data_IF_896670840287
#
_entry.id   IF_896670840287
#
_cell.length_a   1.000
_cell.length_b   1.000
_cell.length_c   1.000
_cell.angle_alpha   90.00
_cell.angle_beta   90.00
_cell.angle_gamma   90.00
#
_symmetry.space_group_name_H-M   'P 1'
#
loop_
_entity.id
_entity.type
_entity.pdbx_description
1 polymer ?
#
# COMPACT_ATOMS: atom_id res chain seq x y z
N UNK A 1 3.95 10.48 -1.75
CA UNK A 1 4.54 11.18 -0.20
C UNK A 1 3.25 12.02 0.19
N UNK A 2 2.35 12.51 -0.07
CA UNK A 2 1.50 12.87 1.03
C UNK A 2 0.72 12.48 2.10
N UNK A 3 0.38 11.16 1.49
CA UNK A 3 -0.28 10.08 2.65
C UNK A 3 0.57 9.51 3.52
N UNK A 4 1.55 9.44 2.94
CA UNK A 4 2.47 8.71 4.37
C UNK A 4 3.09 9.60 5.29
N UNK A 5 2.96 10.61 4.99
CA UNK A 5 3.52 11.88 6.05
C UNK A 5 2.55 12.43 6.73
N UNK A 6 0.99 12.08 5.95
CA UNK A 6 -0.28 12.21 7.26
C UNK A 6 -0.39 11.03 7.97
N UNK A 7 -0.04 9.89 7.64
CA UNK A 7 -0.38 8.76 8.15
C UNK A 7 0.81 8.90 9.37
N UNK A 8 1.96 9.38 9.16
CA UNK A 8 3.40 9.05 9.94
C UNK A 8 2.75 10.37 10.90
N UNK A 9 2.19 11.60 10.80
CA UNK A 9 1.42 12.56 11.20
C UNK A 9 0.79 11.82 12.42
N UNK A 10 -0.70 11.61 11.86
CA UNK A 10 -1.44 10.72 12.60
C UNK A 10 -0.88 10.28 13.51
N UNK A 11 -0.09 8.97 13.82
CA UNK A 11 0.34 8.34 14.41
C UNK A 11 0.95 9.29 15.90
N UNK A 12 1.52 10.60 15.55
CA UNK A 12 2.40 11.35 16.02
C UNK A 12 4.19 11.06 16.04
N UNK A 13 4.58 10.55 14.49
CA UNK A 13 5.93 10.24 14.19
C UNK A 13 6.05 11.24 13.47
N UNK A 14 7.64 12.20 13.73
CA UNK A 14 7.76 12.92 12.88
C UNK A 14 8.94 12.03 11.54
N UNK A 15 9.44 11.37 11.41
CA UNK A 15 9.53 10.10 10.57
C UNK A 15 9.01 8.93 10.08
N UNK A 16 8.67 9.19 8.48
CA UNK A 16 7.76 8.61 7.59
C UNK A 16 8.82 6.65 7.53
N UNK A 17 8.15 5.85 7.50
CA UNK A 17 8.84 4.41 7.62
C UNK A 17 8.16 3.75 6.79
N UNK A 18 8.81 2.86 6.04
CA UNK A 18 8.32 2.36 4.60
C UNK A 18 6.73 1.22 4.78
N UNK A 19 6.35 1.22 6.30
CA UNK A 19 5.46 0.28 6.86
C UNK A 19 4.14 1.73 6.79
N UNK A 20 4.39 2.71 6.37
CA UNK A 20 3.46 3.99 6.43
C UNK A 20 2.86 4.05 4.69
N UNK A 21 4.01 3.98 4.10
CA UNK A 21 4.24 3.80 2.81
C UNK A 21 3.18 2.82 2.06
N UNK A 22 3.51 1.29 2.66
CA UNK A 22 2.72 -0.18 2.80
C UNK A 22 0.99 -0.08 2.68
N UNK A 23 0.94 0.70 3.98
CA UNK A 23 -0.51 1.18 4.18
C UNK A 23 -1.26 1.95 3.72
N UNK A 24 -0.47 2.80 3.00
CA UNK A 24 -1.35 4.05 2.38
C UNK A 24 -1.01 3.75 0.91
N UNK A 25 -0.46 2.78 -0.08
CA UNK A 25 -0.16 2.67 -1.24
C UNK A 25 -1.15 1.77 -1.94
N UNK A 26 -2.11 0.99 -1.25
CA UNK A 26 -2.73 0.31 -2.48
C UNK A 26 -4.26 1.44 -1.59
N UNK A 27 -4.40 2.09 -1.21
CA UNK A 27 -5.53 3.09 -1.17
C UNK A 27 -4.64 3.84 -2.76
N UNK A 28 -3.86 5.04 -2.58
CA UNK A 28 -3.21 5.80 -3.35
C UNK A 28 -3.46 5.17 -5.00
N UNK A 29 -3.22 3.88 -4.84
CA UNK A 29 -2.25 3.33 -6.39
C UNK A 29 -3.19 2.48 -6.96
N UNK A 30 -4.72 1.93 -6.51
CA UNK A 30 -5.22 0.91 -6.91
C UNK A 30 -6.15 1.46 -8.11
N UNK A 31 -6.50 2.68 -7.96
CA UNK A 31 -7.43 3.83 -8.84
C UNK A 31 -6.66 4.25 -10.31
N UNK A 32 -4.97 4.02 -9.92
CA UNK A 32 -4.34 5.01 -10.73
C UNK A 32 -3.58 3.38 -11.33
N UNK A 33 -3.91 2.36 -11.38
CA UNK A 33 -3.34 1.38 -12.36
C UNK A 33 -4.16 1.24 -13.57
N UNK A 34 -3.52 0.86 -14.57
CA UNK A 34 -3.94 0.77 -15.96
C UNK A 34 -4.13 -0.65 -16.14
N UNK A 35 -4.86 -1.53 -16.29
CA UNK A 35 -4.89 -2.82 -16.39
C UNK A 35 -5.19 -3.26 -17.98
N UNK A 36 -4.84 -4.60 -18.19
CA UNK A 36 -5.18 -5.09 -19.15
C UNK A 36 -6.45 -5.98 -19.01
N UNK A 37 -7.09 -5.56 -19.94
CA UNK A 37 -8.36 -6.26 -20.12
C UNK A 37 -8.73 -7.90 -20.08
N UNK A 38 -7.63 -8.67 -19.98
CA UNK A 38 -7.37 -9.54 -19.82
C UNK A 38 -6.81 -10.12 -18.51
N UNK A 39 -6.46 -9.25 -17.52
CA UNK A 39 -5.49 -9.63 -16.56
C UNK A 39 -7.07 -9.81 -15.21
N UNK A 40 -6.95 -11.07 -14.76
CA UNK A 40 -8.12 -11.53 -13.97
C UNK A 40 -7.39 -11.02 -12.47
N UNK A 41 -6.36 -10.71 -12.13
CA UNK A 41 -5.53 -10.18 -11.18
C UNK A 41 -6.33 -9.12 -10.48
N UNK A 42 -6.80 -9.18 -8.74
CA UNK A 42 -7.42 -7.53 -8.02
C UNK A 42 -6.07 -6.56 -8.22
N UNK A 43 -6.67 -5.32 -8.36
CA UNK A 43 -6.06 -4.29 -8.64
C UNK A 43 -5.25 -3.58 -6.80
N UNK A 44 -6.40 -4.47 -5.77
CA UNK A 44 -5.33 -4.21 -4.53
C UNK A 44 -4.01 -5.10 -4.52
N UNK A 45 -4.11 -6.39 -4.68
CA UNK A 45 -3.30 -7.59 -4.83
C UNK A 45 -1.70 -7.38 -5.90
N UNK A 46 -2.54 -6.36 -6.91
CA UNK A 46 -1.27 -6.05 -7.93
C UNK A 46 -0.20 -4.78 -7.50
N UNK A 47 -0.79 -4.20 -6.95
CA UNK A 47 0.12 -3.24 -6.10
C UNK A 47 0.80 -3.51 -5.12
N UNK A 48 0.38 -4.34 -4.26
CA UNK A 48 1.15 -5.15 -2.77
C UNK A 48 2.25 -5.95 -3.35
N UNK A 49 2.07 -6.58 -4.64
CA UNK A 49 3.07 -7.58 -5.45
C UNK A 49 3.98 -6.75 -5.64
N UNK A 50 4.05 -5.96 -6.43
CA UNK A 50 4.52 -4.49 -7.24
C UNK A 50 5.50 -3.89 -6.09
N UNK A 51 4.63 -3.66 -5.08
CA UNK A 51 5.49 -3.00 -3.80
C UNK A 51 6.26 -3.63 -2.96
N UNK A 52 6.02 -5.32 -2.63
CA UNK A 52 7.05 -5.84 -2.14
C UNK A 52 8.17 -6.02 -2.93
N UNK A 53 8.08 -6.40 -3.84
CA UNK A 53 9.14 -6.35 -5.12
C UNK A 53 10.00 -5.00 -5.18
N UNK A 54 9.59 -4.04 -4.98
CA UNK A 54 10.45 -2.81 -5.32
C UNK A 54 11.16 -2.50 -3.94
N UNK A 55 10.46 -2.84 -3.06
CA UNK A 55 10.82 -2.32 -1.78
C UNK A 55 11.36 -3.94 -0.84
N UNK A 56 12.24 -4.98 -1.72
CA UNK A 56 12.66 -6.32 -1.11
C UNK A 56 12.28 -7.02 0.01
N UNK A 57 10.26 -6.58 -0.09
CA UNK A 57 9.84 -7.16 1.26
C UNK A 57 9.46 -8.83 0.53
N UNK A 58 9.87 -9.79 1.56
CA UNK A 58 8.86 -11.05 1.33
C UNK A 58 7.20 -10.86 0.92
N UNK A 59 6.99 -11.44 0.08
CA UNK A 59 5.22 -11.40 0.34
C UNK A 59 4.38 -12.22 1.19
N UNK A 60 4.02 -11.47 1.87
CA UNK A 60 3.13 -11.95 2.83
C UNK A 60 1.94 -11.86 2.64
N UNK A 61 1.14 -13.04 2.38
CA UNK A 61 -0.47 -13.38 2.09
C UNK A 61 -0.63 -12.74 3.63
N UNK A 62 -0.28 -11.96 4.66
CA UNK A 62 -1.34 -10.71 5.36
C UNK A 62 -1.35 -9.67 5.04
N UNK A 63 -2.35 -10.04 4.53
CA UNK A 63 -3.26 -8.38 3.85
C UNK A 63 -2.88 -7.26 5.14
N UNK A 64 -3.22 -7.55 6.78
CA UNK A 64 -2.86 -6.57 7.25
C UNK A 64 -2.09 -5.58 7.64
N UNK A 65 -1.00 -5.78 7.25
CA UNK A 65 0.20 -4.74 7.05
C UNK A 65 -0.11 -4.05 5.53
N UNK A 66 -0.82 -3.90 4.62
CA UNK A 66 -1.07 -3.10 3.79
C UNK A 66 -2.54 -2.68 4.10
N UNK A 67 -3.51 -2.89 4.72
CA UNK A 67 -4.63 -2.15 4.93
C UNK A 67 -4.63 -0.79 6.55
N UNK A 68 -5.51 0.22 6.28
CA UNK A 68 -5.45 1.13 6.60
C UNK A 68 -6.32 0.44 8.12
N UNK A 69 -6.45 0.63 9.16
CA UNK A 69 -6.59 0.03 10.56
C UNK A 69 -8.17 0.76 10.59
N UNK A 70 -8.72 2.07 9.75
CA UNK A 70 -9.67 2.50 9.75
C UNK A 70 -10.56 2.58 8.29
N UNK A 71 -10.91 1.40 8.00
CA UNK A 71 -11.99 0.92 7.41
C UNK A 71 -13.26 0.89 8.18
N UNK A 72 -14.02 1.91 8.44
CA UNK A 72 -15.18 1.98 9.04
C UNK A 72 -16.33 2.44 8.02
#
# INVERSE_FOLDING_TARGET
NRAARALAAFEGRTEVTEDDVARVAACCLRHRLRKDPLEQIDSGDRVVKVFCKVFERPESSDRGAFELALAA
#
